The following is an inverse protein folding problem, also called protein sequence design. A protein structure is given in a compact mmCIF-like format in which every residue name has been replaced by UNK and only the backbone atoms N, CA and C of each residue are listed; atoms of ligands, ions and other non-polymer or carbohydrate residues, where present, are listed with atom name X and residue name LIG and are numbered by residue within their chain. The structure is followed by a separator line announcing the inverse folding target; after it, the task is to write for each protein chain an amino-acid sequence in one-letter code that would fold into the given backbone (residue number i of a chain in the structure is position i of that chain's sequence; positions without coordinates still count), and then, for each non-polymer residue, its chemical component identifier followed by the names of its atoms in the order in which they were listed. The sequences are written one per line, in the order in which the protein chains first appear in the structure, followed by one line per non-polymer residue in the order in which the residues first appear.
data_IF_314825694572
#
_entry.id   IF_314825694572
#
_cell.length_a   1.000
_cell.length_b   1.000
_cell.length_c   1.000
_cell.angle_alpha   90.00
_cell.angle_beta   90.00
_cell.angle_gamma   90.00
#
_symmetry.space_group_name_H-M   'P 1'
#
loop_
_entity.id
_entity.type
_entity.pdbx_description
1 polymer ?
#
# COMPACT_ATOMS: atom_id res chain seq x y z
N UNK A 1 6.85 -13.40 -6.06
CA UNK A 1 5.22 -12.60 -5.94
C UNK A 1 5.28 -12.63 -7.09
N UNK A 2 3.62 -12.35 -7.56
CA UNK A 2 3.15 -11.74 -8.48
C UNK A 2 2.00 -10.90 -8.35
N UNK A 3 1.44 -10.63 -9.02
CA UNK A 3 0.37 -9.53 -8.60
C UNK A 3 -0.66 -9.91 -8.33
N UNK A 4 -1.12 -10.88 -8.37
CA UNK A 4 -1.90 -11.61 -7.63
C UNK A 4 -2.07 -11.57 -6.00
N UNK A 5 -0.87 -11.68 -5.85
CA UNK A 5 -0.63 -11.98 -3.98
C UNK A 5 -1.27 -10.46 -3.44
N UNK A 6 -0.87 -9.45 -4.34
CA UNK A 6 -1.51 -8.15 -3.64
C UNK A 6 -2.78 -7.32 -4.13
N UNK A 7 -3.21 -8.02 -5.32
CA UNK A 7 -4.37 -7.74 -5.69
C UNK A 7 -5.21 -7.90 -4.58
N UNK A 8 -5.92 -8.91 -3.97
CA UNK A 8 -6.69 -8.87 -3.07
C UNK A 8 -6.88 -8.01 -2.08
N UNK A 9 -5.35 -7.64 -1.10
CA UNK A 9 -5.18 -6.44 -0.21
C UNK A 9 -5.68 -5.33 -0.65
N UNK A 10 -5.03 -5.13 -1.86
CA UNK A 10 -5.29 -3.37 -2.26
C UNK A 10 -6.55 -3.38 -2.41
N UNK A 11 -7.60 -4.26 -3.45
CA UNK A 11 -9.20 -4.11 -3.50
C UNK A 11 -9.36 -4.11 -1.90
N UNK A 12 -9.12 -4.81 -0.95
CA UNK A 12 -9.69 -4.42 0.80
C UNK A 12 -9.32 -3.31 1.03
N UNK A 13 -7.85 -2.64 0.85
CA UNK A 13 -7.95 -0.87 1.11
C UNK A 13 -8.43 0.07 0.52
N UNK A 14 -8.63 -0.42 -0.79
CA UNK A 14 -9.93 0.26 -1.47
C UNK A 14 -11.30 0.41 -1.40
N UNK A 15 -11.35 -0.61 -0.38
CA UNK A 15 -13.17 -0.79 0.28
C UNK A 15 -13.05 -0.25 1.50
N UNK A 16 -11.75 -0.05 2.33
CA UNK A 16 -12.13 0.52 3.29
C UNK A 16 -11.77 2.08 3.13
N UNK A 17 -11.14 2.15 2.15
CA UNK A 17 -11.18 4.09 1.52
C UNK A 17 -13.04 4.81 1.36
N UNK A 18 -13.57 3.58 0.67
CA UNK A 18 -14.46 4.32 0.62
C UNK A 18 -15.52 4.09 1.14
N UNK A 19 -15.56 3.08 2.54
CA UNK A 19 -16.47 3.37 3.34
C UNK A 19 -15.80 4.15 4.56
N UNK A 20 -14.34 4.51 4.87
CA UNK A 20 -14.22 5.74 5.71
C UNK A 20 -14.76 6.84 5.31
N UNK A 21 -14.46 7.10 3.69
CA UNK A 21 -15.35 8.33 3.30
C UNK A 21 -16.09 8.40 3.65
N UNK A 22 -17.73 7.38 3.23
CA UNK A 22 -18.71 7.23 3.42
C UNK A 22 -19.35 7.58 4.94
N UNK A 23 -18.44 7.32 5.94
CA UNK A 23 -18.98 7.44 7.28
C UNK A 23 -18.26 8.71 7.17
N UNK A 24 -17.39 9.63 6.89
CA UNK A 24 -16.84 10.53 7.20
C UNK A 24 -18.34 12.04 6.76
N UNK A 25 -19.21 11.83 6.42
CA UNK A 25 -20.09 12.46 5.79
C UNK A 25 -21.32 13.47 6.83
N UNK A 26 -20.15 14.07 7.06
CA UNK A 26 -20.87 14.80 8.36
C UNK A 26 -20.32 16.38 7.80
N UNK A 27 -19.88 16.89 8.73
CA UNK A 27 -19.26 18.55 8.81
C UNK A 27 -17.62 18.44 8.30
N UNK A 28 -17.82 18.73 6.68
CA UNK A 28 -16.88 18.92 6.11
C UNK A 28 -15.13 20.18 6.77
N UNK A 29 -15.93 20.92 7.32
CA UNK A 29 -14.76 21.90 8.26
C UNK A 29 -14.69 21.05 9.36
N UNK A 30 -14.86 20.16 10.08
CA UNK A 30 -14.46 19.22 11.12
C UNK A 30 -13.39 18.65 10.94
N UNK A 31 -13.32 17.48 9.05
CA UNK A 31 -13.54 16.47 8.59
C UNK A 31 -12.72 17.05 7.45
N UNK A 32 -11.94 17.82 7.23
CA UNK A 32 -11.53 18.22 6.48
C UNK A 32 -9.97 17.35 6.25
N UNK A 33 -9.56 17.29 7.42
CA UNK A 33 -7.88 16.67 7.84
C UNK A 33 -8.00 15.18 7.46
N UNK A 34 -9.15 14.45 7.99
CA UNK A 34 -9.24 13.33 7.60
C UNK A 34 -9.62 13.02 5.92
N UNK A 35 -10.11 13.51 5.34
CA UNK A 35 -10.90 13.73 3.82
C UNK A 35 -9.11 13.80 3.50
N UNK A 36 -8.28 14.93 3.58
CA UNK A 36 -6.97 14.72 3.14
C UNK A 36 -6.02 13.77 3.24
N UNK A 37 -6.49 13.10 4.81
CA UNK A 37 -5.78 11.53 4.89
C UNK A 37 -6.11 10.46 4.24
N UNK A 38 -7.66 10.93 3.67
CA UNK A 38 -7.74 9.78 2.75
C UNK A 38 -7.43 9.78 1.28
N UNK A 39 -7.25 10.90 0.73
CA UNK A 39 -7.31 11.58 -0.32
C UNK A 39 -5.30 10.87 -0.80
N UNK A 40 -4.44 11.46 0.38
CA UNK A 40 -3.29 10.37 -0.05
C UNK A 40 -3.42 8.98 0.40
N UNK A 41 -4.50 8.34 1.20
CA UNK A 41 -4.20 7.04 1.30
C UNK A 41 -4.65 6.12 -0.17
N UNK A 42 -5.71 7.02 -0.97
CA UNK A 42 -6.17 7.01 -2.71
C UNK A 42 -4.89 7.24 -3.39
N UNK A 43 -3.83 7.88 -3.09
CA UNK A 43 -3.05 8.38 -4.18
C UNK A 43 -1.63 7.07 -3.95
N UNK A 44 -1.87 6.90 -2.87
CA UNK A 44 -0.79 5.95 -2.26
C UNK A 44 -0.99 4.29 -3.19
N UNK A 45 -2.37 4.38 -2.89
CA UNK A 45 -2.74 2.81 -3.68
C UNK A 45 -2.77 2.63 -5.28
N UNK A 46 -3.33 3.77 -5.69
CA UNK A 46 -2.73 4.29 -7.04
C UNK A 46 -1.56 4.11 -7.71
N UNK A 47 -0.48 4.68 -7.16
CA UNK A 47 0.82 4.47 -7.23
C UNK A 47 1.24 2.93 -6.89
N UNK A 48 0.81 2.26 -6.01
CA UNK A 48 1.20 0.75 -5.32
C UNK A 48 0.45 -0.26 -7.01
N UNK A 49 -0.22 0.12 -7.15
CA UNK A 49 -1.24 -0.60 -8.77
C UNK A 49 -0.03 0.18 -9.96
N UNK A 50 0.22 1.02 -10.16
CA UNK A 50 0.52 1.24 -10.74
C UNK A 50 2.02 0.96 -11.10
N UNK A 51 2.75 0.77 -9.98
CA UNK A 51 4.17 0.19 -10.54
C UNK A 51 3.60 -2.01 -10.62
N UNK A 52 2.81 -2.45 -10.00
CA UNK A 52 2.52 -3.75 -10.30
C UNK A 52 2.26 -3.73 -11.84
N UNK A 53 1.31 -2.58 -12.42
CA UNK A 53 1.39 -3.05 -13.68
C UNK A 53 2.32 -3.05 -14.37
N UNK A 54 3.36 -2.01 -14.26
CA UNK A 54 4.61 -2.02 -14.62
C UNK A 54 5.68 -3.61 -14.81
N UNK A 55 5.27 -4.16 -13.45
CA UNK A 55 6.41 -5.32 -13.81
C UNK A 55 5.99 -6.15 -14.51
N UNK A 56 4.36 -5.96 -14.97
CA UNK A 56 3.95 -7.22 -16.42
C UNK A 56 4.78 -6.76 -17.42
N UNK A 57 4.83 -5.49 -17.42
CA UNK A 57 5.86 -4.87 -18.59
C UNK A 57 7.51 -5.16 -18.65
N UNK A 58 7.71 -5.03 -17.68
CA UNK A 58 9.27 -5.00 -16.91
C UNK A 58 9.61 -6.18 -16.01
N UNK A 59 9.58 -7.03 -15.93
CA UNK A 59 10.34 -8.08 -14.82
C UNK A 59 11.20 -7.77 -13.82
N UNK A 60 12.22 -6.92 -14.18
CA UNK A 60 13.13 -6.65 -13.67
C UNK A 60 12.44 -5.87 -12.42
N UNK A 61 11.55 -5.32 -12.43
CA UNK A 61 11.18 -4.67 -11.33
C UNK A 61 10.39 -5.00 -10.38
N UNK A 62 10.10 -6.46 -10.34
CA UNK A 62 9.56 -7.34 -9.31
C UNK A 62 9.74 -6.87 -7.92
N UNK A 63 11.54 -7.01 -7.44
CA UNK A 63 11.68 -6.80 -6.57
C UNK A 63 11.28 -5.73 -5.65
N UNK A 64 11.36 -4.75 -6.94
CA UNK A 64 11.48 -3.23 -6.20
C UNK A 64 10.08 -3.10 -5.87
N UNK A 65 9.19 -4.14 -6.87
CA UNK A 65 7.53 -3.49 -6.77
C UNK A 65 7.64 -4.33 -5.41
N UNK A 66 7.60 -5.22 -5.12
CA UNK A 66 7.43 -6.18 -3.74
C UNK A 66 7.04 -5.68 -2.58
N UNK A 67 8.53 -5.14 -2.58
CA UNK A 67 8.84 -4.00 -1.36
C UNK A 67 8.03 -2.67 -0.79
N UNK A 68 8.09 -2.12 -2.14
CA UNK A 68 7.18 -0.78 -2.84
C UNK A 68 5.80 -0.89 -2.03
N UNK A 69 5.02 -2.21 -2.45
CA UNK A 69 3.56 -2.08 -2.71
C UNK A 69 3.47 -2.79 -1.09
N UNK A 70 4.43 -3.71 -0.16
CA UNK A 70 4.37 -4.16 1.04
C UNK A 70 4.48 -2.83 1.96
N UNK A 71 5.20 -1.82 1.87
CA UNK A 71 5.67 -0.68 2.44
C UNK A 71 4.47 0.18 2.37
N UNK A 72 3.51 0.22 1.50
CA UNK A 72 2.58 1.27 0.60
C UNK A 72 1.10 0.43 1.98
N UNK A 73 0.90 -0.06 1.52
CA UNK A 73 -0.02 -1.38 2.10
C UNK A 73 0.02 -1.20 4.08
N UNK A 74 1.37 -1.67 4.40
CA UNK A 74 1.46 -1.58 5.78
C UNK A 74 1.48 0.04 5.87
N UNK A 75 2.20 0.99 5.74
CA UNK A 75 1.43 2.61 6.01
C UNK A 75 0.55 3.02 6.06
N UNK A 76 -0.22 2.15 5.21
CA UNK A 76 -1.87 2.71 5.16
C UNK A 76 -2.70 1.94 5.58
N UNK A 77 -2.21 0.52 6.36
CA UNK A 77 -3.05 0.44 7.61
C UNK A 77 -2.47 0.41 8.72
N UNK A 78 -1.44 0.65 9.22
CA UNK A 78 -1.06 1.00 10.04
C UNK A 78 -1.79 2.86 10.67
N UNK A 79 -2.07 3.77 9.22
CA UNK A 79 -2.63 4.97 9.63
C UNK A 79 -4.05 4.37 9.77
N UNK A 80 -4.99 3.59 9.18
CA UNK A 80 -6.62 2.89 9.50
C UNK A 80 -6.45 2.94 11.00
N UNK A 81 -5.51 1.69 11.49
CA UNK A 81 -5.52 1.13 13.14
C UNK A 81 -5.14 2.11 13.67
N UNK A 82 -4.96 3.15 13.49
CA UNK A 82 -4.68 4.59 14.70
C UNK A 82 -6.06 5.37 14.56
N UNK A 83 -6.72 5.34 13.38
CA UNK A 83 -7.95 6.54 13.09
C UNK A 83 -9.12 5.06 13.23
N UNK A 84 -9.08 3.92 13.61
CA UNK A 84 -10.37 3.35 12.99
C UNK A 84 -11.44 3.62 13.66
N UNK A 85 -11.67 4.28 14.54
CA UNK A 85 -12.80 4.43 15.20
C UNK A 85 -13.15 5.73 14.28
N UNK A 86 -12.44 7.12 14.07
CA UNK A 86 -12.43 8.38 13.68
C UNK A 86 -13.66 7.77 12.00
N UNK A 87 -13.34 6.33 11.53
CA UNK A 87 -13.23 6.33 10.27
C UNK A 87 -14.66 5.29 10.08
N UNK A 88 -14.75 4.98 11.61
CA UNK A 88 -16.08 3.92 11.68
C UNK A 88 -15.71 2.25 11.32
N UNK A 89 -14.47 1.91 11.17
CA UNK A 89 -14.15 0.74 10.80
C UNK A 89 -14.07 -0.40 12.07
N UNK A 90 -13.82 -1.43 11.91
CA UNK A 90 -13.56 -2.35 13.08
C UNK A 90 -12.24 -2.95 12.84
N UNK A 91 -11.62 -3.58 13.97
CA UNK A 91 -10.19 -4.04 13.58
C UNK A 91 -9.77 -5.19 12.72
N UNK A 92 -11.42 -6.05 12.52
CA UNK A 92 -11.23 -7.12 11.78
C UNK A 92 -11.01 -6.81 10.64
N UNK A 93 -11.63 -5.78 9.83
CA UNK A 93 -11.56 -5.10 8.61
C UNK A 93 -10.39 -4.76 8.21
N UNK A 94 -9.05 -4.77 8.79
CA UNK A 94 -8.05 -3.89 8.52
C UNK A 94 -7.48 -5.11 7.84
N UNK A 95 -6.54 -4.85 6.77
CA UNK A 95 -5.67 -6.32 6.86
C UNK A 95 -4.82 -6.75 7.32
N UNK A 96 -4.31 -8.20 7.23
CA UNK A 96 -3.47 -8.67 7.70
C UNK A 96 -2.14 -8.61 6.88
N UNK A 97 -1.03 -7.93 8.17
CA UNK A 97 0.28 -7.94 7.27
C UNK A 97 1.06 -8.83 7.45
N UNK A 98 0.74 -10.34 8.06
CA UNK A 98 1.56 -10.89 8.37
C UNK A 98 2.34 -11.78 6.68
N UNK A 99 1.59 -11.33 5.66
CA UNK A 99 2.40 -12.40 4.75
C UNK A 99 3.06 -11.08 4.22
N UNK A 100 3.12 -10.30 4.23
CA UNK A 100 3.56 -8.95 3.79
C UNK A 100 5.11 -8.71 4.62
N UNK A 101 5.36 -9.15 5.47
CA UNK A 101 6.49 -9.39 6.35
C UNK A 101 7.73 -9.58 5.45
N UNK A 102 7.39 -10.49 5.14
CA UNK A 102 9.20 -10.91 4.84
C UNK A 102 9.70 -10.07 3.65
N UNK A 103 8.96 -9.08 2.49
CA UNK A 103 9.26 -8.25 1.61
C UNK A 103 9.66 -6.61 2.63
N UNK A 104 9.62 -6.56 3.86
CA UNK A 104 9.95 -5.43 4.48
C UNK A 104 11.14 -5.83 5.56
N UNK A 105 11.89 -7.04 5.15
CA UNK A 105 12.90 -7.75 6.45
C UNK A 105 13.70 -6.83 5.86
N UNK A 106 14.71 -6.89 7.37
CA UNK A 106 16.65 -5.98 6.41
C UNK A 106 16.81 -7.46 5.62
N UNK A 107 16.77 -8.24 5.81
CA UNK A 107 17.32 -9.31 4.79
C UNK A 107 16.71 -8.76 3.26
N UNK A 108 15.57 -8.68 2.58
CA UNK A 108 15.16 -8.61 1.58
C UNK A 108 15.52 -6.95 1.23
N UNK A 109 16.03 -6.00 1.95
CA UNK A 109 15.83 -4.98 1.76
C UNK A 109 17.80 -5.16 1.60
N UNK A 110 18.54 -5.39 2.06
CA UNK A 110 19.70 -5.58 1.96
C UNK A 110 19.79 -6.28 0.46
N UNK A 111 19.08 -7.20 0.09
CA UNK A 111 18.90 -7.94 -1.21
C UNK A 111 19.01 -7.15 -2.37
N UNK A 112 18.22 -6.05 -1.80
CA UNK A 112 17.57 -5.00 -3.25
C UNK A 112 18.97 -4.32 -3.23
N UNK A 113 19.65 -3.92 -1.81
CA UNK A 113 20.52 -3.02 -2.12
C UNK A 113 21.71 -3.75 -2.78
N UNK A 114 21.82 -5.07 -2.78
CA UNK A 114 23.57 -5.68 -3.22
C UNK A 114 22.63 -5.71 -5.08
N UNK A 115 21.89 -5.56 -5.10
CA UNK A 115 21.68 -5.69 -6.57
C UNK A 115 21.62 -4.58 -7.24
N UNK A 116 21.13 -3.61 -6.69
CA UNK A 116 21.18 -2.33 -7.30
C UNK A 116 22.95 -1.76 -7.41
N UNK A 117 23.86 -2.56 -6.39
CA UNK A 117 25.31 -2.18 -6.43
C UNK A 117 25.78 -3.01 -7.39
N UNK A 118 25.28 -4.38 -7.67
CA UNK A 118 25.52 -5.24 -8.84
C UNK A 118 25.29 -4.68 -10.46
N UNK A 119 24.12 -4.51 -10.49
CA UNK A 119 23.05 -4.38 -11.31
C UNK A 119 23.14 -2.73 -12.12
N UNK A 120 23.17 -1.98 -11.09
CA UNK A 120 22.33 -0.36 -10.79
C UNK A 120 20.73 -0.65 -11.23
N UNK A 121 20.51 0.53 -11.43
CA UNK A 121 19.23 0.73 -11.09
C UNK A 121 18.54 -0.32 -12.66
N UNK A 122 16.98 -0.69 -12.16
CA UNK A 122 16.18 -1.60 -13.14
C UNK A 122 15.56 -0.60 -14.31
N UNK A 123 15.70 -0.75 -15.67
CA UNK A 123 15.03 0.01 -16.58
C UNK A 123 13.95 -0.16 -16.54
N UNK A 124 13.30 0.80 -16.92
CA UNK A 124 11.59 1.08 -17.02
C UNK A 124 11.61 1.41 -18.19
N UNK A 125 10.78 0.44 -18.96
CA UNK A 125 10.46 0.89 -20.49
C UNK A 125 9.24 2.13 -20.79
#
# INVERSE_FOLDING_TARGET
MNNCQFTPVLDQIDTLIRKSCAFLQGDLDQEQIELYNLSFAQADLLAARTILAGVEKNPNLTHIANYFVADVITSITQKFAVRAKTYGLEAAELPNLESLQDFLSPEYVSALGQQFLDDGLPESD
#
